data_IF_935282167866
#
_entry.id   IF_935282167866
#
_cell.length_a   1.000
_cell.length_b   1.000
_cell.length_c   1.000
_cell.angle_alpha   90.00
_cell.angle_beta   90.00
_cell.angle_gamma   90.00
#
_symmetry.space_group_name_H-M   'P 1'
#
loop_
_entity.id
_entity.type
_entity.pdbx_description
1 polymer ?
#
# COMPACT_ATOMS: atom_id res chain seq x y z
N UNK A 1 6.21 12.95 -12.84
CA UNK A 1 7.01 12.06 -12.63
C UNK A 1 6.40 10.68 -11.64
N UNK A 2 6.95 9.55 -12.31
CA UNK A 2 7.00 8.87 -11.32
C UNK A 2 7.91 8.80 -9.84
N UNK A 3 7.38 9.15 -8.69
CA UNK A 3 8.16 9.23 -7.66
C UNK A 3 8.44 7.71 -6.45
N UNK A 4 9.48 7.82 -6.16
CA UNK A 4 9.39 6.70 -4.68
C UNK A 4 9.80 7.31 -3.70
N UNK A 5 8.39 7.21 -2.65
CA UNK A 5 8.28 8.21 -1.24
C UNK A 5 8.35 6.76 -0.36
N UNK A 6 8.49 7.38 0.68
CA UNK A 6 8.39 7.01 1.90
C UNK A 6 7.53 7.51 2.49
N UNK A 7 6.62 7.48 3.22
CA UNK A 7 5.50 8.22 4.29
C UNK A 7 5.54 6.96 5.51
N UNK A 8 6.22 8.03 7.02
CA UNK A 8 5.92 8.09 8.19
C UNK A 8 4.74 7.72 8.80
N UNK A 9 4.36 6.63 9.14
CA UNK A 9 3.47 6.22 9.94
C UNK A 9 3.36 5.82 11.56
N UNK A 10 1.88 5.90 12.34
CA UNK A 10 2.41 5.36 13.55
C UNK A 10 2.01 3.68 13.24
N UNK A 11 2.50 2.71 14.11
CA UNK A 11 2.20 1.14 14.32
C UNK A 11 0.84 1.22 15.22
N UNK A 12 0.02 0.20 13.72
CA UNK A 12 -1.14 -0.11 14.36
C UNK A 12 -2.10 0.62 13.48
N UNK A 13 -1.62 1.67 12.68
CA UNK A 13 -2.33 2.34 11.59
C UNK A 13 -3.27 1.60 10.75
N UNK A 14 -4.42 1.81 10.33
CA UNK A 14 -4.95 0.81 9.03
C UNK A 14 -4.64 1.30 7.61
N UNK A 15 -4.52 0.69 6.79
CA UNK A 15 -4.69 1.07 5.25
C UNK A 15 -5.25 2.40 4.76
N UNK A 16 -6.52 2.60 5.35
CA UNK A 16 -7.08 3.82 5.14
C UNK A 16 -6.63 4.75 5.83
N UNK A 17 -6.20 4.74 7.20
CA UNK A 17 -5.45 5.68 8.00
C UNK A 17 -4.21 6.16 7.11
N UNK A 18 -3.14 5.07 6.70
CA UNK A 18 -2.33 5.44 5.93
C UNK A 18 -2.56 6.24 4.62
N UNK A 19 -3.24 5.61 4.14
CA UNK A 19 -3.80 6.44 3.03
C UNK A 19 -4.20 8.33 2.74
N UNK A 20 -4.85 8.44 4.16
CA UNK A 20 -5.15 9.70 4.68
C UNK A 20 -4.09 10.38 4.88
N UNK A 21 -2.84 9.92 4.89
CA UNK A 21 -1.55 11.01 5.27
C UNK A 21 -0.94 11.03 4.00
N UNK A 22 -1.36 10.49 2.79
CA UNK A 22 -1.20 11.14 1.87
C UNK A 22 -1.80 12.55 1.27
N UNK A 23 -3.61 12.25 1.40
CA UNK A 23 -4.41 13.47 1.25
C UNK A 23 -5.62 12.08 1.75
N UNK A 24 -6.51 13.79 2.65
CA UNK A 24 -7.73 13.25 3.13
C UNK A 24 -8.71 12.71 2.55
N UNK A 25 -9.18 12.92 1.33
CA UNK A 25 -9.82 12.38 0.58
C UNK A 25 -9.44 10.94 0.10
N UNK A 26 -8.21 10.13 0.13
CA UNK A 26 -8.18 9.03 -0.39
C UNK A 26 -8.61 7.91 0.67
N UNK A 27 -8.74 8.32 2.36
CA UNK A 27 -9.24 7.87 3.33
C UNK A 27 -10.43 7.75 3.46
N UNK A 28 -11.11 9.24 3.11
CA UNK A 28 -12.62 8.98 2.62
C UNK A 28 -13.26 8.29 1.76
N UNK A 29 -12.80 8.58 0.47
CA UNK A 29 -12.38 7.36 -0.34
C UNK A 29 -12.56 6.15 -0.81
N UNK A 30 -11.66 5.51 0.27
CA UNK A 30 -11.31 4.21 0.35
C UNK A 30 -11.74 2.93 -0.24
N UNK A 31 -11.16 2.69 -1.08
CA UNK A 31 -11.50 0.66 -1.28
C UNK A 31 -11.13 0.10 -1.10
N UNK A 32 -9.27 -0.04 -1.58
CA UNK A 32 -8.78 -1.27 -1.14
C UNK A 32 -7.17 -0.81 -1.67
N UNK A 33 -6.52 -1.32 -0.81
CA UNK A 33 -5.20 -1.45 -1.17
C UNK A 33 -4.23 -2.59 -2.26
N UNK A 34 -3.42 -2.32 -2.98
CA UNK A 34 -2.75 -3.10 -3.68
C UNK A 34 -1.35 -3.32 -2.82
N UNK A 35 -1.13 -4.18 -1.63
CA UNK A 35 0.11 -4.21 -0.85
C UNK A 35 1.10 -5.37 -1.38
N UNK A 36 2.51 -5.47 -1.61
CA UNK A 36 3.51 -5.71 -1.47
C UNK A 36 4.16 -6.14 -0.70
N UNK A 37 5.24 -6.59 0.01
CA UNK A 37 5.80 -6.77 0.99
C UNK A 37 7.17 -6.04 0.34
N UNK A 38 7.96 -5.29 1.46
CA UNK A 38 9.48 -5.05 0.63
C UNK A 38 10.39 -6.15 0.21
N UNK A 39 10.46 -7.61 0.92
CA UNK A 39 10.77 -8.32 0.83
C UNK A 39 10.67 -9.19 -0.61
N UNK A 40 9.17 -9.36 -0.73
CA UNK A 40 8.84 -9.52 -1.76
C UNK A 40 8.75 -8.97 -3.05
N UNK A 41 8.49 -7.67 -3.22
CA UNK A 41 8.95 -6.84 -4.06
C UNK A 41 10.79 -6.78 -4.29
N UNK A 42 11.66 -7.13 -3.38
CA UNK A 42 13.01 -6.95 -3.94
C UNK A 42 13.24 -8.88 -4.71
N UNK A 43 12.85 -9.10 -4.27
CA UNK A 43 12.57 -10.93 -4.14
C UNK A 43 12.32 -11.08 -5.86
N UNK A 44 11.22 -10.42 -6.26
CA UNK A 44 10.77 -10.70 -7.47
C UNK A 44 10.58 -9.99 -8.55
N UNK A 45 11.94 -8.58 -8.25
CA UNK A 45 12.33 -7.78 -9.34
C UNK A 45 11.86 -6.84 -9.13
N UNK A 46 10.79 -6.35 -8.52
CA UNK A 46 9.56 -4.76 -8.68
C UNK A 46 8.26 -5.53 -8.81
N UNK A 47 7.51 -4.50 -8.80
CA UNK A 47 5.61 -4.53 -8.58
C UNK A 47 5.19 -5.76 -10.09
N UNK A 48 5.66 -5.67 -11.38
CA UNK A 48 5.51 -6.54 -12.33
C UNK A 48 5.58 -8.33 -11.91
N UNK A 49 6.83 -8.39 -11.23
CA UNK A 49 7.60 -9.86 -10.65
C UNK A 49 6.58 -10.31 -9.90
N UNK A 50 6.56 -9.20 -8.79
CA UNK A 50 5.94 -9.73 -7.31
C UNK A 50 4.35 -10.11 -7.94
N UNK A 51 3.71 -8.97 -8.72
CA UNK A 51 2.54 -9.57 -9.13
C UNK A 51 2.23 -10.91 -9.89
N UNK A 52 2.91 -11.08 -10.35
CA UNK A 52 3.00 -12.34 -11.75
C UNK A 52 3.30 -13.80 -10.37
N UNK A 53 4.02 -13.63 -9.30
CA UNK A 53 4.29 -14.11 -8.26
C UNK A 53 3.28 -14.85 -7.40
N UNK A 54 2.31 -13.76 -7.82
CA UNK A 54 1.39 -13.99 -6.86
C UNK A 54 1.84 -13.18 -5.39
N UNK A 55 2.17 -12.46 -5.25
CA UNK A 55 2.56 -11.62 -4.01
C UNK A 55 2.07 -10.74 -3.85
N UNK A 56 1.64 -9.63 -4.46
CA UNK A 56 0.78 -8.25 -4.40
C UNK A 56 -0.49 -8.79 -3.96
N UNK A 57 -0.92 -8.64 -2.62
CA UNK A 57 -1.97 -8.63 -1.99
C UNK A 57 -3.40 -7.27 -2.46
N UNK A 58 -4.74 -7.70 -2.20
CA UNK A 58 -5.58 -6.92 -1.65
C UNK A 58 -6.19 -6.98 -0.85
N UNK A 59 -5.68 -5.70 -0.11
CA UNK A 59 -6.02 -5.57 1.79
C UNK A 59 -7.44 -4.35 2.04
N UNK A 60 -8.16 -4.70 2.69
CA UNK A 60 -9.19 -4.22 2.79
C UNK A 60 -9.14 -3.03 4.29
N UNK A 61 -9.73 -2.49 4.64
CA UNK A 61 -9.85 -0.93 5.35
C UNK A 61 -9.17 -1.71 6.93
N UNK A 62 -9.81 -2.96 7.41
CA UNK A 62 -8.93 -3.44 8.23
C UNK A 62 -7.87 -3.87 8.56
N UNK A 63 -7.01 -3.89 7.20
CA UNK A 63 -5.58 -4.01 7.06
C UNK A 63 -4.68 -3.23 7.95
N UNK A 64 -3.64 -3.66 8.27
CA UNK A 64 -2.96 -2.91 9.40
C UNK A 64 -1.58 -2.94 8.52
N UNK A 65 -1.20 -1.78 8.69
CA UNK A 65 -0.08 -1.50 7.79
C UNK A 65 0.72 -2.08 8.13
N UNK A 66 2.19 -2.67 7.03
CA UNK A 66 3.22 -3.22 8.28
C UNK A 66 4.48 -2.64 7.33
N UNK A 67 5.64 -2.02 8.33
CA UNK A 67 6.49 -1.84 7.59
C UNK A 67 7.27 -2.32 6.73
N UNK A 68 7.42 -0.98 5.89
CA UNK A 68 7.99 -1.15 4.56
C UNK A 68 7.13 -1.92 3.51
N UNK A 69 6.10 -2.07 3.62
CA UNK A 69 5.11 -2.36 2.39
C UNK A 69 5.31 -1.45 1.58
N UNK A 70 5.45 -1.87 0.39
CA UNK A 70 5.42 -1.43 -0.66
C UNK A 70 3.87 -1.10 -1.49
N UNK A 71 2.97 -0.10 -1.38
CA UNK A 71 1.19 0.29 -1.27
C UNK A 71 0.73 1.07 -2.29
N UNK A 72 -0.17 0.74 -2.98
CA UNK A 72 -0.80 0.96 -4.25
C UNK A 72 -2.04 1.43 -3.43
N UNK A 73 -2.79 2.52 -3.39
CA UNK A 73 -4.03 2.85 -2.58
C UNK A 73 -4.94 2.98 -3.95
N UNK A 74 -5.92 1.87 -4.09
CA UNK A 74 -7.34 2.18 -5.16
C UNK A 74 -8.68 2.86 -4.01
N UNK A 75 -8.80 4.24 -4.33
CA UNK A 75 -9.86 5.17 -4.20
C UNK A 75 -10.96 5.40 -4.73
N UNK A 76 -12.49 6.07 -4.45
CA UNK A 76 -13.14 6.94 -5.63
C UNK A 76 -13.60 8.09 -5.02
N UNK A 77 -13.20 8.85 -5.85
CA UNK A 77 -13.42 10.72 -4.97
C UNK A 77 -14.47 10.96 -5.96
#
# INVERSE_FOLDING_TARGET
MQEVRAWTFKQGMTAPQCAGIIHTDFERGFIRAEVTSYDDYVQYGGESGAKEAGRQRLEGKEYIMQDGDIVHFRFNV
#
